data_IF_560067463568
#
_entry.id   IF_560067463568
#
_cell.length_a   1.000
_cell.length_b   1.000
_cell.length_c   1.000
_cell.angle_alpha   90.00
_cell.angle_beta   90.00
_cell.angle_gamma   90.00
#
_symmetry.space_group_name_H-M   'P 1'
#
loop_
_entity.id
_entity.type
_entity.pdbx_description
1 polymer ?
#
# COMPACT_ATOMS: atom_id res chain seq x y z
N UNK A 1 -24.41 -9.91 18.83
CA UNK A 1 -23.30 -8.92 18.42
C UNK A 1 -22.05 -9.32 17.37
N UNK A 2 -21.98 -9.54 16.27
CA UNK A 2 -20.28 -10.20 15.63
C UNK A 2 -19.26 -8.91 15.69
N UNK A 3 -18.53 -9.42 17.25
CA UNK A 3 -16.87 -9.03 16.64
C UNK A 3 -16.30 -8.83 15.59
N UNK A 4 -16.45 -8.20 14.75
CA UNK A 4 -14.78 -8.17 13.67
C UNK A 4 -13.55 -7.35 14.02
N UNK A 5 -12.42 -8.08 14.06
CA UNK A 5 -11.46 -7.56 14.31
C UNK A 5 -11.13 -6.96 12.61
N UNK A 6 -10.62 -5.35 12.38
CA UNK A 6 -10.00 -4.57 11.67
C UNK A 6 -8.49 -4.96 11.58
N UNK A 7 -7.71 -4.73 10.97
CA UNK A 7 -6.36 -4.72 10.77
C UNK A 7 -5.87 -3.71 10.15
N UNK A 8 -5.16 -2.13 10.24
CA UNK A 8 -4.72 -1.68 10.04
C UNK A 8 -3.55 -0.86 9.83
N UNK A 9 -2.69 -0.24 8.58
CA UNK A 9 -1.71 0.32 9.02
C UNK A 9 -1.15 1.82 9.12
N UNK A 10 -0.36 2.00 9.82
CA UNK A 10 -0.20 3.81 9.69
C UNK A 10 1.61 3.86 9.39
N UNK A 11 0.93 5.01 8.65
CA UNK A 11 2.25 5.36 7.57
C UNK A 11 2.83 6.80 8.21
N UNK A 12 3.88 6.82 8.51
CA UNK A 12 4.42 8.10 9.00
C UNK A 12 5.06 8.58 7.64
N UNK A 13 4.29 10.34 6.74
CA UNK A 13 4.41 10.87 5.91
C UNK A 13 5.91 11.69 5.82
N UNK A 14 6.55 12.21 7.42
CA UNK A 14 7.61 13.09 7.30
C UNK A 14 9.30 12.33 7.35
N UNK A 15 8.64 10.99 7.54
CA UNK A 15 9.81 10.07 7.25
C UNK A 15 9.94 9.41 6.04
N UNK A 16 8.85 9.57 5.71
CA UNK A 16 8.54 8.76 3.75
C UNK A 16 9.27 9.85 2.63
N UNK A 17 10.21 9.19 2.37
CA UNK A 17 11.46 9.76 1.12
C UNK A 17 10.87 9.55 -0.18
N UNK A 18 9.47 8.82 -0.27
CA UNK A 18 9.26 8.50 -1.62
C UNK A 18 9.68 7.36 -2.57
N UNK A 19 11.17 6.41 -1.88
CA UNK A 19 12.04 5.73 -2.57
C UNK A 19 10.94 4.57 -3.56
N UNK A 20 9.36 4.47 -3.57
CA UNK A 20 8.64 3.38 -4.21
C UNK A 20 8.83 2.00 -3.58
N UNK A 21 9.72 1.59 -2.66
CA UNK A 21 10.23 0.27 -2.40
C UNK A 21 8.79 -0.29 -2.42
N UNK A 22 7.66 0.07 -1.22
CA UNK A 22 6.40 -0.32 -1.28
C UNK A 22 5.71 -0.68 -2.23
N UNK A 23 5.51 -0.17 -3.19
CA UNK A 23 4.98 -0.23 -4.47
C UNK A 23 5.54 -1.30 -5.51
N UNK A 24 6.87 -1.61 -5.29
CA UNK A 24 7.72 -2.91 -5.86
C UNK A 24 7.13 -3.80 -5.42
N UNK A 25 7.59 -4.00 -3.71
CA UNK A 25 6.97 -5.20 -3.17
C UNK A 25 5.57 -5.97 -3.08
N UNK A 26 4.67 -4.80 -3.34
CA UNK A 26 2.88 -4.94 -2.94
C UNK A 26 2.96 -5.65 -4.59
N UNK A 27 3.60 -5.42 -5.65
CA UNK A 27 3.18 -5.53 -6.85
C UNK A 27 3.91 -7.25 -6.69
N UNK A 28 5.26 -7.49 -6.47
CA UNK A 28 5.98 -9.09 -6.25
C UNK A 28 4.86 -9.64 -5.15
N UNK A 29 4.60 -9.58 -4.41
CA UNK A 29 3.85 -10.34 -3.24
C UNK A 29 2.42 -10.84 -4.12
N UNK A 30 1.51 -10.25 -4.32
CA UNK A 30 0.29 -9.82 -5.31
C UNK A 30 0.71 -10.11 -6.87
N UNK A 31 1.45 -11.60 -7.57
CA UNK A 31 1.23 -11.21 -8.83
C UNK A 31 0.23 -11.93 -9.35
N UNK A 32 -0.92 -11.38 -9.24
CA UNK A 32 -2.30 -11.98 -10.06
C UNK A 32 -2.56 -10.64 -10.80
N UNK A 33 -3.10 -10.87 -11.73
CA UNK A 33 -3.49 -9.90 -13.16
C UNK A 33 -4.73 -9.45 -12.58
N UNK A 34 -4.77 -8.18 -12.59
CA UNK A 34 -6.07 -7.51 -12.07
C UNK A 34 -6.26 -6.71 -10.93
N UNK A 35 -5.29 -6.59 -9.71
CA UNK A 35 -5.73 -6.41 -8.12
C UNK A 35 -4.44 -5.07 -8.62
N UNK A 36 -4.88 -4.01 -8.49
CA UNK A 36 -4.41 -2.44 -8.05
C UNK A 36 -3.82 -2.68 -7.00
N UNK A 37 -3.40 -3.18 -6.37
CA UNK A 37 -2.74 -3.38 -4.86
C UNK A 37 -2.74 -1.83 -4.44
N UNK A 38 -2.79 -2.27 -2.99
CA UNK A 38 -2.43 -0.67 -1.85
C UNK A 38 -2.07 0.63 -2.56
N UNK A 39 -2.18 1.59 -3.53
CA UNK A 39 -1.46 2.20 -4.05
C UNK A 39 -1.19 3.66 -2.80
N UNK A 40 -0.90 3.08 -1.52
CA UNK A 40 -0.58 3.96 -0.81
C UNK A 40 0.47 5.36 -0.80
N UNK A 41 1.34 5.15 -2.04
CA UNK A 41 1.66 6.48 -2.86
C UNK A 41 0.76 7.24 -4.37
N UNK A 42 -0.57 7.87 -4.17
CA UNK A 42 -0.78 8.12 -5.32
C UNK A 42 0.27 9.07 -5.85
N UNK A 43 0.16 8.65 -7.36
CA UNK A 43 1.05 9.61 -8.23
C UNK A 43 0.30 10.30 -8.86
N UNK A 44 0.30 11.33 -7.79
CA UNK A 44 -0.09 12.86 -8.22
C UNK A 44 1.21 13.30 -9.43
N UNK A 45 0.88 12.98 -10.59
CA UNK A 45 1.77 14.13 -11.49
C UNK A 45 2.82 13.21 -12.42
N UNK A 46 2.27 12.50 -13.06
CA UNK A 46 2.91 11.87 -14.18
C UNK A 46 1.94 11.33 -14.76
#
# INVERSE_FOLDING_TARGET
>A
MKIRSQVGMVLNLDKCIGCHTCSVTCKKRLDQPGRDGIRLVQQRGK
#
